data_IF_847882941696
#
_entry.id   IF_847882941696
#
_cell.length_a   1.000
_cell.length_b   1.000
_cell.length_c   1.000
_cell.angle_alpha   90.00
_cell.angle_beta   90.00
_cell.angle_gamma   90.00
#
_symmetry.space_group_name_H-M   'P 1'
#
loop_
_entity.id
_entity.type
_entity.pdbx_description
1 polymer ?
#
# COMPACT_ATOMS: atom_id res chain seq x y z
N UNK A 1 -12.54 0.61 0.60
CA UNK A 1 -11.54 0.24 0.23
C UNK A 1 -11.33 -0.33 -1.44
N UNK A 2 -12.12 -1.40 -1.24
CA UNK A 2 -12.51 -2.05 -2.39
C UNK A 2 -13.07 -1.46 -3.67
N UNK A 3 -14.09 -0.72 -2.99
CA UNK A 3 -15.17 -0.02 -4.61
C UNK A 3 -14.00 0.88 -5.16
N UNK A 4 -13.16 1.97 -4.21
CA UNK A 4 -12.64 2.99 -4.50
C UNK A 4 -11.48 2.36 -5.92
N UNK A 5 -10.93 1.33 -5.27
CA UNK A 5 -9.57 0.65 -6.29
C UNK A 5 -10.43 0.00 -7.48
N UNK A 6 -11.91 -0.55 -7.80
CA UNK A 6 -12.76 -1.17 -8.58
C UNK A 6 -12.82 -0.62 -9.62
N UNK A 7 -12.66 1.28 -9.08
CA UNK A 7 -12.97 2.80 -10.11
C UNK A 7 -11.98 3.06 -11.05
N UNK A 8 -10.58 2.45 -10.51
CA UNK A 8 -9.38 3.35 -11.12
C UNK A 8 -9.18 2.14 -12.10
N UNK A 9 -8.31 2.55 -13.22
CA UNK A 9 -7.96 1.67 -14.27
C UNK A 9 -6.69 0.94 -14.07
N UNK A 10 -7.19 -0.56 -14.27
CA UNK A 10 -6.31 -1.62 -14.25
C UNK A 10 -4.95 -1.07 -14.42
N UNK A 11 -3.97 -0.78 -13.34
CA UNK A 11 -2.19 -0.79 -13.51
C UNK A 11 -1.85 -1.69 -12.10
N UNK A 12 -0.26 -1.59 -12.97
CA UNK A 12 0.45 -2.49 -11.66
C UNK A 12 -0.04 -2.01 -10.42
N UNK A 13 0.23 -0.95 -10.14
CA UNK A 13 -0.18 -0.41 -8.60
C UNK A 13 -1.31 -0.93 -8.16
N UNK A 14 -1.71 -0.67 -8.98
CA UNK A 14 -3.80 -1.06 -8.29
C UNK A 14 -3.47 -3.02 -8.18
N UNK A 15 -3.07 -3.70 -8.82
CA UNK A 15 -3.04 -4.68 -8.04
C UNK A 15 -1.98 -5.03 -6.97
N UNK A 16 -1.20 -4.60 -7.01
CA UNK A 16 -0.43 -4.44 -5.26
C UNK A 16 -1.18 -3.85 -4.48
N UNK A 17 -2.21 -3.00 -4.48
CA UNK A 17 -2.69 -2.50 -3.57
C UNK A 17 -3.88 -4.09 -3.18
N UNK A 18 -4.18 -4.16 -4.22
CA UNK A 18 -5.38 -5.50 -3.86
C UNK A 18 -5.10 -6.91 -3.35
N UNK A 19 -3.69 -6.57 -3.92
CA UNK A 19 -3.23 -8.19 -3.20
C UNK A 19 -3.08 -7.63 -1.70
N UNK A 20 -2.81 -6.53 -0.92
CA UNK A 20 -2.31 -6.17 0.20
C UNK A 20 -3.79 -5.78 0.91
N UNK A 21 -4.74 -5.23 0.52
CA UNK A 21 -6.18 -5.55 0.74
C UNK A 21 -6.35 -7.07 1.01
N UNK A 22 -6.70 -8.07 0.26
CA UNK A 22 -7.00 -9.29 0.98
C UNK A 22 -5.91 -10.06 1.44
N UNK A 23 -5.13 -9.67 1.93
CA UNK A 23 -3.92 -10.05 3.02
C UNK A 23 -4.65 -9.51 4.46
N UNK A 24 -4.65 -8.51 4.34
CA UNK A 24 -5.31 -7.76 5.22
C UNK A 24 -6.64 -7.72 6.04
N UNK A 25 -7.53 -8.39 4.63
CA UNK A 25 -8.63 -8.99 4.97
C UNK A 25 -8.71 -10.33 5.57
N UNK A 26 -7.87 -10.92 5.42
CA UNK A 26 -7.73 -12.66 5.83
C UNK A 26 -6.77 -12.06 7.26
N UNK A 27 -6.27 -11.14 7.81
CA UNK A 27 -5.24 -10.99 9.03
C UNK A 27 -6.45 -10.61 9.76
N UNK A 28 -6.98 -9.75 9.64
CA UNK A 28 -8.48 -9.16 10.21
C UNK A 28 -9.16 -10.01 10.76
N UNK A 29 -9.99 -10.94 9.52
CA UNK A 29 -10.69 -12.37 10.39
C UNK A 29 -9.93 -13.06 11.30
N UNK A 30 -8.89 -13.58 11.12
CA UNK A 30 -8.10 -14.13 12.16
C UNK A 30 -7.60 -13.33 13.48
N UNK A 31 -7.28 -11.83 13.24
CA UNK A 31 -7.21 -11.15 14.91
C UNK A 31 -8.83 -11.31 15.25
N UNK A 32 -9.89 -11.02 14.82
CA UNK A 32 -11.48 -11.14 15.24
C UNK A 32 -11.44 -12.51 16.69
N UNK A 33 -10.84 -13.09 15.56
CA UNK A 33 -11.09 -14.83 16.45
C UNK A 33 -9.86 -15.02 17.45
N UNK A 34 -8.90 -13.96 17.89
CA UNK A 34 -7.60 -13.87 19.28
C UNK A 34 -8.56 -13.50 20.26
N UNK A 35 -8.21 -14.78 21.50
CA UNK A 35 -7.99 -14.13 22.60
C UNK A 35 -8.36 -11.94 22.79
N UNK A 36 -8.97 -11.43 23.77
CA UNK A 36 -8.60 -10.25 24.14
C UNK A 36 -7.40 -9.77 24.83
N UNK A 37 -6.24 -10.51 25.15
CA UNK A 37 -5.10 -10.89 25.62
C UNK A 37 -4.38 -10.17 24.37
N UNK A 38 -4.18 -11.48 23.21
CA UNK A 38 -3.83 -11.08 21.86
C UNK A 38 -4.25 -10.15 21.09
N UNK A 39 -5.15 -10.46 21.21
CA UNK A 39 -5.90 -8.83 20.44
C UNK A 39 -5.56 -7.22 21.10
N UNK A 40 -4.79 -7.50 22.26
CA UNK A 40 -4.60 -5.94 23.17
C UNK A 40 -3.28 -5.96 22.69
N UNK A 41 -2.63 -7.16 22.60
CA UNK A 41 -1.22 -7.15 21.94
C UNK A 41 -1.06 -6.53 20.50
N UNK A 42 -1.48 -7.10 19.65
CA UNK A 42 -1.50 -7.05 18.23
C UNK A 42 -2.12 -5.92 17.57
N UNK A 43 -3.26 -5.29 18.51
CA UNK A 43 -3.58 -4.41 17.86
C UNK A 43 -3.47 -2.95 17.04
N UNK A 44 -1.92 -3.10 17.83
CA UNK A 44 -0.93 -1.63 17.26
C UNK A 44 -0.73 -2.43 15.66
N UNK A 45 -0.47 -3.28 15.47
CA UNK A 45 0.33 -3.54 14.48
C UNK A 45 -0.75 -3.21 13.42
N UNK A 46 -1.82 -4.34 13.73
CA UNK A 46 -3.38 -4.26 12.52
C UNK A 46 -3.76 -3.17 12.37
N UNK A 47 -3.63 -2.30 13.48
CA UNK A 47 -3.97 -0.47 13.12
C UNK A 47 -3.12 0.30 11.50
N UNK A 48 -1.96 -0.02 12.32
CA UNK A 48 -0.44 0.64 11.48
C UNK A 48 -1.13 -0.21 10.11
N UNK A 49 -1.51 -0.91 10.09
CA UNK A 49 -1.76 -2.07 8.54
C UNK A 49 -2.27 -1.32 7.37
N UNK A 50 -3.87 -1.27 8.50
CA UNK A 50 -5.00 -0.56 8.21
C UNK A 50 -4.52 1.09 7.39
N UNK A 51 -3.43 1.56 8.32
CA UNK A 51 -3.05 3.08 7.86
C UNK A 51 -2.65 3.05 6.28
N UNK A 52 -1.79 2.29 6.68
CA UNK A 52 -0.35 2.05 5.11
C UNK A 52 -1.51 1.55 4.16
N UNK A 53 -2.51 0.50 4.04
CA UNK A 53 -3.66 0.43 2.76
C UNK A 53 -4.53 1.51 2.48
N UNK A 54 -5.00 2.24 3.31
CA UNK A 54 -5.25 3.20 3.43
C UNK A 54 -4.71 4.66 2.69
N UNK A 55 -3.71 4.35 3.36
CA UNK A 55 -2.25 5.58 2.03
C UNK A 55 -2.33 4.98 0.83
N UNK A 56 -1.99 3.99 0.75
CA UNK A 56 -1.98 2.90 -0.32
C UNK A 56 -2.85 3.41 -1.47
N UNK A 57 -4.01 3.00 -1.26
CA UNK A 57 -5.53 3.24 -1.98
C UNK A 57 -5.21 5.25 -2.49
N UNK A 58 -5.21 6.32 -1.26
CA UNK A 58 -4.75 7.45 -1.74
C UNK A 58 -3.54 7.66 -2.60
N UNK A 59 -2.22 6.81 -2.50
CA UNK A 59 -1.51 7.17 -3.53
C UNK A 59 -1.69 6.57 -5.07
N UNK A 60 -2.50 5.28 -4.98
CA UNK A 60 -2.59 4.86 -6.36
C UNK A 60 -3.93 5.80 -7.12
N UNK A 61 -5.10 6.28 -6.31
CA UNK A 61 -5.77 7.33 -7.10
C UNK A 61 -5.71 8.63 -7.64
N UNK A 62 -4.34 9.09 -6.53
CA UNK A 62 -3.41 10.54 -6.78
C UNK A 62 -2.56 10.07 -8.20
N UNK A 63 -2.10 9.16 -7.90
CA UNK A 63 -1.57 8.68 -9.44
C UNK A 63 -1.90 8.50 -10.69
N UNK A 64 -3.17 7.65 -10.60
CA UNK A 64 -4.18 7.64 -11.80
C UNK A 64 -4.80 9.13 -11.98
N UNK A 65 -5.56 9.96 -11.20
CA UNK A 65 -6.00 11.24 -11.77
C UNK A 65 -4.63 12.03 -12.53
N UNK A 66 -3.44 12.07 -11.97
CA UNK A 66 -2.62 13.24 -12.04
C UNK A 66 -1.72 12.61 -12.57
N UNK A 67 -1.40 11.40 -12.45
CA UNK A 67 0.28 11.19 -13.50
C UNK A 67 1.18 11.19 -12.91
N UNK A 68 2.28 11.55 -13.68
CA UNK A 68 3.55 12.39 -13.59
C UNK A 68 4.52 12.06 -12.45
N UNK A 69 4.56 13.06 -11.60
CA UNK A 69 5.56 13.13 -10.28
C UNK A 69 4.80 12.34 -9.54
N UNK A 70 3.57 12.34 -9.21
CA UNK A 70 2.36 11.41 -7.97
C UNK A 70 2.39 9.87 -8.77
N UNK A 71 2.69 9.34 -9.80
CA UNK A 71 2.74 8.02 -10.14
C UNK A 71 4.01 7.79 -9.69
N UNK A 72 5.40 8.30 -9.95
CA UNK A 72 6.45 8.32 -9.48
C UNK A 72 6.36 8.25 -7.98
N UNK A 73 5.95 8.83 -7.16
CA UNK A 73 5.46 8.94 -5.89
C UNK A 73 5.53 8.25 -5.24
N UNK A 74 4.22 7.59 -5.97
CA UNK A 74 3.41 6.74 -5.50
C UNK A 74 3.89 5.04 -6.02
N UNK A 75 4.86 5.05 -6.67
CA UNK A 75 5.58 3.66 -6.95
C UNK A 75 6.79 3.52 -5.74
N UNK A 76 7.16 4.74 -5.69
CA UNK A 76 8.17 4.58 -4.18
C UNK A 76 7.43 4.42 -3.26
N UNK A 77 6.67 4.90 -2.54
CA UNK A 77 5.17 4.90 -1.35
C UNK A 77 5.23 3.80 -1.43
N UNK A 78 4.93 2.91 -2.43
CA UNK A 78 4.37 1.28 -1.89
C UNK A 78 5.95 0.77 -2.73
N UNK A 79 6.60 0.66 -2.77
CA UNK A 79 8.07 0.51 -3.01
C UNK A 79 8.24 0.13 -1.85
N UNK A 80 8.43 1.17 -0.61
CA UNK A 80 9.03 1.30 0.46
C UNK A 80 8.01 0.94 1.68
N UNK A 81 6.66 1.42 2.04
CA UNK A 81 5.93 0.51 2.65
C UNK A 81 5.95 -0.66 2.80
N UNK A 82 5.71 -1.43 1.49
CA UNK A 82 5.53 -3.03 1.39
C UNK A 82 7.10 -3.83 1.21
N UNK A 83 8.19 -2.90 1.40
CA UNK A 83 9.73 -3.88 0.62
C UNK A 83 9.50 -4.55 -0.14
N UNK A 84 8.79 -4.12 -1.34
CA UNK A 84 8.98 -4.61 -2.81
C UNK A 84 9.96 -4.68 -3.38
N UNK A 85 11.38 -3.87 -2.71
CA UNK A 85 12.10 -3.70 -3.59
C UNK A 85 13.37 -4.69 -3.29
N UNK A 86 14.09 -5.48 -4.30
CA UNK A 86 15.16 -6.56 -4.20
C UNK A 86 16.58 -6.32 -3.80
N UNK A 87 17.00 -7.06 -3.38
CA UNK A 87 18.63 -6.33 -3.29
C UNK A 87 19.18 -6.59 -4.91
N UNK A 88 19.75 -5.06 -5.09
CA UNK A 88 20.23 -5.11 -6.41
C UNK A 88 19.83 -3.88 -7.20
N UNK A 89 18.51 -4.20 -6.67
CA UNK A 89 17.40 -3.42 -7.83
C UNK A 89 17.76 -1.53 -7.55
N UNK A 90 17.60 -0.90 -8.63
CA UNK A 90 17.63 0.10 -8.55
C UNK A 90 16.65 0.74 -7.29
N UNK A 91 17.57 1.96 -7.14
CA UNK A 91 16.69 3.02 -6.17
C UNK A 91 15.87 3.89 -6.82
N UNK A 92 14.26 3.32 -7.06
CA UNK A 92 13.80 4.76 -7.51
C UNK A 92 13.60 5.75 -6.65
N UNK A 93 13.83 6.10 -5.54
CA UNK A 93 14.05 7.32 -4.92
C UNK A 93 15.03 8.44 -5.46
N UNK A 94 16.42 7.53 -5.90
CA UNK A 94 17.28 8.42 -6.93
C UNK A 94 17.27 8.36 -8.43
N UNK A 95 16.67 7.31 -8.90
CA UNK A 95 16.18 7.02 -10.14
C UNK A 95 14.84 8.59 -10.47
N UNK A 96 14.22 8.71 -10.05
CA UNK A 96 12.96 9.31 -10.40
C UNK A 96 13.15 10.85 -9.37
N UNK A 97 14.51 11.35 -8.69
CA UNK A 97 14.81 12.33 -8.01
C UNK A 97 14.71 13.68 -8.41
N UNK A 98 15.09 13.54 -9.77
CA UNK A 98 14.60 14.92 -10.97
C UNK A 98 13.47 15.47 -11.01
N UNK A 99 12.46 14.47 -11.15
CA UNK A 99 11.17 14.39 -11.65
C UNK A 99 10.02 14.40 -10.18
N UNK A 100 10.86 14.57 -8.42
CA UNK A 100 9.94 14.16 -7.89
C UNK A 100 10.29 15.53 -6.99
N UNK A 101 11.23 16.30 -7.21
CA UNK A 101 11.77 17.43 -6.84
C UNK A 101 10.71 18.82 -7.28
#
# INVERSE_FOLDING_TARGET
>A
MKTRLERLETHKLKQIVLAKLDQLAVELDSFSKLDDALQTFEVKMIAQKMAHLYESVVAVEWATKHGGKFAKLAEIYLEDTYSLRQLGERMKTVEYFSDII
#
